data_IF_236440409169
#
_entry.id   IF_236440409169
#
_cell.length_a   1.000
_cell.length_b   1.000
_cell.length_c   1.000
_cell.angle_alpha   90.00
_cell.angle_beta   90.00
_cell.angle_gamma   90.00
#
_symmetry.space_group_name_H-M   'P 1'
#
loop_
_entity.id
_entity.type
_entity.pdbx_description
1 polymer ?
2 non-polymer ?
3 non-polymer ?
4 non-polymer ?
5 water ?
#
# COMPACT_ATOMS: atom_id res chain seq x y z
N UNK A 1 24.45 8.49 10.55
CA UNK A 1 25.31 8.59 9.38
C UNK A 1 25.20 7.42 8.43
N UNK A 2 26.09 7.42 7.43
CA UNK A 2 26.25 6.38 6.41
C UNK A 2 27.13 5.25 6.96
N UNK A 3 27.65 4.41 6.07
CA UNK A 3 28.51 3.31 6.49
C UNK A 3 29.70 3.78 7.34
N UNK A 4 30.02 5.07 7.26
CA UNK A 4 31.11 5.63 8.05
C UNK A 4 30.93 5.68 9.56
N UNK A 5 29.68 5.58 10.04
CA UNK A 5 29.40 5.75 11.47
C UNK A 5 28.82 4.49 12.13
N UNK A 6 28.56 4.56 13.43
CA UNK A 6 28.11 3.36 14.16
C UNK A 6 26.65 3.07 13.82
N UNK A 7 26.41 1.89 13.27
CA UNK A 7 25.08 1.53 12.77
C UNK A 7 24.15 1.07 13.88
N UNK A 8 22.86 1.26 13.65
CA UNK A 8 21.82 0.88 14.59
C UNK A 8 21.56 -0.63 14.58
N UNK A 9 21.66 -1.28 13.42
CA UNK A 9 21.46 -2.73 13.36
C UNK A 9 22.71 -3.49 13.78
N UNK A 10 22.56 -4.48 14.66
CA UNK A 10 23.73 -5.22 15.11
C UNK A 10 24.17 -6.22 14.06
N UNK A 11 23.26 -6.59 13.15
CA UNK A 11 23.67 -7.36 11.97
C UNK A 11 22.59 -7.18 10.93
N UNK A 12 22.90 -7.41 9.66
CA UNK A 12 21.87 -7.11 8.67
C UNK A 12 21.18 -8.40 8.30
N UNK A 13 20.09 -8.62 9.02
CA UNK A 13 19.30 -9.84 8.96
C UNK A 13 17.96 -9.50 9.58
N UNK A 14 16.98 -10.35 9.33
CA UNK A 14 15.69 -10.22 10.00
C UNK A 14 15.88 -10.28 11.51
N UNK A 15 16.76 -11.18 11.95
CA UNK A 15 17.07 -11.27 13.37
C UNK A 15 17.61 -9.94 13.94
N UNK A 16 18.49 -9.26 13.22
CA UNK A 16 18.99 -7.96 13.65
C UNK A 16 17.88 -6.91 13.71
N UNK A 17 16.99 -6.93 12.73
CA UNK A 17 15.86 -6.00 12.71
C UNK A 17 14.95 -6.22 13.92
N UNK A 18 14.67 -7.47 14.26
CA UNK A 18 13.80 -7.78 15.37
C UNK A 18 14.38 -7.24 16.69
N UNK A 19 15.67 -7.48 16.93
CA UNK A 19 16.32 -6.96 18.13
C UNK A 19 16.28 -5.43 18.19
N UNK A 20 16.44 -4.80 17.03
CA UNK A 20 16.34 -3.35 16.93
C UNK A 20 14.94 -2.88 17.31
N UNK A 21 13.94 -3.56 16.77
CA UNK A 21 12.56 -3.19 17.01
C UNK A 21 12.19 -3.24 18.49
N UNK A 22 12.73 -4.22 19.21
CA UNK A 22 12.40 -4.39 20.62
C UNK A 22 13.36 -3.67 21.56
N UNK A 23 14.29 -2.90 20.98
CA UNK A 23 15.14 -2.04 21.78
C UNK A 23 14.49 -0.66 21.97
N UNK A 24 15.10 0.17 22.79
CA UNK A 24 14.52 1.49 23.08
C UNK A 24 14.70 2.45 21.90
N UNK A 25 15.56 2.10 20.97
CA UNK A 25 15.89 3.02 19.89
C UNK A 25 14.81 3.02 18.79
N UNK A 26 13.95 2.00 18.78
CA UNK A 26 12.93 1.88 17.75
C UNK A 26 11.52 2.07 18.32
N UNK A 27 10.91 3.17 17.90
CA UNK A 27 9.68 3.72 18.47
C UNK A 27 8.67 3.89 17.33
N UNK A 28 9.10 4.56 16.27
CA UNK A 28 8.24 4.85 15.13
C UNK A 28 8.62 4.17 13.81
N UNK A 29 7.68 3.35 13.31
CA UNK A 29 7.82 2.58 12.07
C UNK A 29 6.90 3.12 10.96
N UNK A 30 7.48 3.34 9.79
CA UNK A 30 6.72 3.66 8.58
C UNK A 30 6.71 2.43 7.69
N UNK A 31 5.52 2.05 7.23
CA UNK A 31 5.38 0.99 6.26
C UNK A 31 5.14 1.58 4.89
N UNK A 32 5.78 1.01 3.89
CA UNK A 32 5.55 1.35 2.49
C UNK A 32 5.15 0.06 1.82
N UNK A 33 3.93 -0.02 1.30
CA UNK A 33 3.41 -1.27 0.74
C UNK A 33 2.80 -1.09 -0.63
N UNK A 34 2.68 -2.21 -1.34
CA UNK A 34 2.31 -2.25 -2.74
C UNK A 34 1.56 -3.53 -3.03
N UNK A 35 1.28 -3.79 -4.31
CA UNK A 35 0.36 -4.85 -4.72
C UNK A 35 0.74 -6.21 -4.15
N UNK A 36 2.03 -6.38 -3.88
CA UNK A 36 2.55 -7.63 -3.36
C UNK A 36 2.00 -8.04 -2.00
N UNK A 37 1.40 -7.12 -1.26
CA UNK A 37 0.80 -7.53 0.01
C UNK A 37 -0.67 -7.95 -0.12
N UNK A 38 -1.29 -7.71 -1.29
CA UNK A 38 -2.68 -8.16 -1.53
C UNK A 38 -2.88 -9.39 -2.42
N UNK A 39 -1.81 -9.93 -2.99
CA UNK A 39 -1.96 -11.03 -3.95
C UNK A 39 -2.46 -12.30 -3.25
N UNK A 40 -2.01 -12.55 -2.02
CA UNK A 40 -2.48 -13.75 -1.30
C UNK A 40 -3.91 -13.56 -0.79
N UNK A 41 -4.43 -12.35 -0.92
CA UNK A 41 -5.83 -12.05 -0.58
C UNK A 41 -6.71 -12.26 -1.81
N UNK A 42 -6.10 -12.73 -2.89
CA UNK A 42 -6.85 -13.02 -4.10
C UNK A 42 -7.03 -11.80 -5.00
N UNK A 43 -6.25 -10.75 -4.75
CA UNK A 43 -6.29 -9.58 -5.64
C UNK A 43 -4.98 -9.47 -6.43
N UNK A 44 -5.02 -9.82 -7.74
CA UNK A 44 -3.77 -9.73 -8.50
C UNK A 44 -3.37 -8.29 -8.74
N UNK A 45 -2.09 -8.09 -9.02
CA UNK A 45 -1.57 -6.77 -9.33
C UNK A 45 -1.94 -6.44 -10.77
N UNK A 46 -2.75 -5.41 -10.97
CA UNK A 46 -3.26 -5.18 -12.32
C UNK A 46 -2.13 -4.61 -13.18
N UNK A 47 -1.04 -4.21 -12.55
CA UNK A 47 0.15 -3.75 -13.28
C UNK A 47 1.07 -4.89 -13.76
N UNK A 48 0.97 -6.06 -13.14
CA UNK A 48 1.81 -7.21 -13.54
C UNK A 48 1.29 -7.81 -14.85
N UNK A 49 2.17 -8.02 -15.83
CA UNK A 49 1.70 -8.61 -17.09
C UNK A 49 0.98 -9.95 -16.93
N UNK A 50 1.46 -10.79 -16.01
CA UNK A 50 0.85 -12.10 -15.80
C UNK A 50 -0.63 -12.04 -15.44
N UNK A 51 -1.07 -10.93 -14.87
CA UNK A 51 -2.48 -10.81 -14.46
C UNK A 51 -3.43 -10.76 -15.65
N UNK A 52 -2.92 -10.34 -16.80
CA UNK A 52 -3.69 -10.40 -18.04
C UNK A 52 -4.81 -9.38 -18.20
N UNK A 53 -4.65 -8.21 -17.58
CA UNK A 53 -5.65 -7.14 -17.64
C UNK A 53 -6.06 -6.81 -19.08
N UNK A 54 -5.06 -6.60 -19.94
CA UNK A 54 -5.32 -6.18 -21.32
C UNK A 54 -6.06 -7.24 -22.14
N UNK A 55 -5.92 -8.51 -21.78
CA UNK A 55 -6.71 -9.56 -22.43
C UNK A 55 -8.19 -9.39 -22.08
N UNK A 56 -8.47 -9.06 -20.82
CA UNK A 56 -9.84 -8.80 -20.38
C UNK A 56 -10.42 -7.56 -21.05
N UNK A 57 -9.56 -6.62 -21.42
CA UNK A 57 -9.98 -5.33 -21.95
C UNK A 57 -10.40 -5.34 -23.43
N UNK A 58 -10.09 -6.39 -24.17
CA UNK A 58 -10.42 -6.37 -25.60
C UNK A 58 -11.92 -6.48 -25.84
N UNK A 63 -10.03 2.29 -28.07
CA UNK A 63 -9.03 2.97 -28.91
C UNK A 63 -7.65 2.37 -28.69
N UNK A 64 -7.20 2.42 -27.44
CA UNK A 64 -5.97 1.78 -27.01
C UNK A 64 -6.19 1.30 -25.57
N UNK A 65 -5.41 0.30 -25.15
CA UNK A 65 -5.70 -0.28 -23.83
C UNK A 65 -5.48 0.70 -22.68
N UNK A 66 -4.55 1.64 -22.86
CA UNK A 66 -4.18 2.59 -21.80
C UNK A 66 -5.28 3.58 -21.48
N UNK A 67 -6.22 3.76 -22.42
CA UNK A 67 -7.28 4.76 -22.24
C UNK A 67 -8.07 4.50 -20.97
N UNK A 68 -8.09 3.23 -20.55
CA UNK A 68 -8.83 2.86 -19.37
C UNK A 68 -8.34 3.61 -18.13
N UNK A 69 -7.07 4.02 -18.15
CA UNK A 69 -6.44 4.72 -17.02
C UNK A 69 -6.48 6.25 -17.06
N UNK A 70 -6.87 6.82 -18.20
CA UNK A 70 -6.70 8.25 -18.42
C UNK A 70 -7.92 9.05 -17.98
N UNK A 71 -7.69 10.09 -17.18
CA UNK A 71 -8.76 10.88 -16.60
C UNK A 71 -9.55 11.61 -17.69
N UNK A 72 -8.85 12.06 -18.73
CA UNK A 72 -9.51 12.77 -19.81
C UNK A 72 -10.50 11.85 -20.52
N UNK A 73 -10.06 10.63 -20.82
CA UNK A 73 -10.93 9.66 -21.49
C UNK A 73 -12.10 9.26 -20.60
N UNK A 74 -11.80 9.01 -19.34
CA UNK A 74 -12.82 8.64 -18.36
C UNK A 74 -13.99 9.63 -18.35
N UNK A 75 -13.65 10.92 -18.30
CA UNK A 75 -14.67 11.95 -18.12
C UNK A 75 -15.64 12.03 -19.29
N UNK A 76 -15.14 11.85 -20.51
CA UNK A 76 -16.04 11.80 -21.66
C UNK A 76 -16.52 10.40 -22.04
N UNK A 77 -15.87 9.35 -21.51
CA UNK A 77 -16.29 7.98 -21.77
C UNK A 77 -16.10 7.10 -20.54
N UNK A 78 -16.93 7.31 -19.49
CA UNK A 78 -16.82 6.57 -18.22
C UNK A 78 -17.22 5.09 -18.27
N UNK A 79 -17.96 4.67 -19.29
CA UNK A 79 -18.62 3.37 -19.22
C UNK A 79 -17.63 2.19 -19.15
N UNK A 80 -16.54 2.23 -19.95
CA UNK A 80 -15.57 1.14 -19.88
C UNK A 80 -15.02 0.96 -18.46
N UNK A 81 -14.63 2.05 -17.82
CA UNK A 81 -14.06 1.97 -16.48
C UNK A 81 -14.98 1.25 -15.51
N UNK A 82 -16.26 1.63 -15.50
CA UNK A 82 -17.19 1.08 -14.55
C UNK A 82 -17.58 -0.35 -14.88
N UNK A 83 -17.54 -0.71 -16.15
CA UNK A 83 -17.73 -2.09 -16.54
C UNK A 83 -16.57 -2.96 -16.03
N UNK A 84 -15.36 -2.43 -16.16
CA UNK A 84 -14.17 -3.15 -15.71
C UNK A 84 -14.18 -3.27 -14.19
N UNK A 85 -14.62 -2.20 -13.52
CA UNK A 85 -14.70 -2.21 -12.06
C UNK A 85 -15.57 -3.37 -11.60
N UNK A 86 -16.70 -3.59 -12.28
CA UNK A 86 -17.57 -4.70 -11.93
C UNK A 86 -16.86 -6.03 -12.16
N UNK A 87 -16.15 -6.13 -13.29
CA UNK A 87 -15.51 -7.39 -13.65
C UNK A 87 -14.42 -7.78 -12.66
N UNK A 88 -13.66 -6.77 -12.21
CA UNK A 88 -12.52 -6.96 -11.32
C UNK A 88 -12.85 -6.77 -9.84
N UNK A 89 -14.10 -6.45 -9.53
CA UNK A 89 -14.49 -6.25 -8.15
C UNK A 89 -14.22 -7.51 -7.33
N UNK A 90 -13.37 -7.41 -6.29
CA UNK A 90 -13.10 -8.61 -5.48
C UNK A 90 -14.36 -9.26 -4.91
N UNK A 91 -14.42 -10.58 -4.97
CA UNK A 91 -15.55 -11.34 -4.44
C UNK A 91 -15.61 -11.32 -2.93
N UNK A 92 -14.48 -11.04 -2.31
CA UNK A 92 -14.37 -10.91 -0.87
C UNK A 92 -13.21 -9.97 -0.56
N UNK A 93 -13.29 -9.22 0.54
CA UNK A 93 -12.16 -8.43 1.00
C UNK A 93 -11.69 -9.01 2.34
N UNK A 94 -10.60 -9.75 2.28
CA UNK A 94 -10.09 -10.51 3.40
C UNK A 94 -8.61 -10.23 3.51
N UNK A 95 -8.21 -9.23 4.31
CA UNK A 95 -6.81 -8.81 4.36
C UNK A 95 -5.86 -9.94 4.74
N UNK A 96 -4.60 -9.78 4.39
CA UNK A 96 -3.62 -10.84 4.56
C UNK A 96 -2.92 -10.76 5.89
N UNK A 97 -2.07 -11.76 6.15
CA UNK A 97 -1.26 -11.78 7.36
C UNK A 97 -0.46 -10.51 7.46
N UNK A 98 0.09 -10.09 6.31
CA UNK A 98 0.84 -8.86 6.21
C UNK A 98 0.04 -7.64 6.66
N UNK A 99 -1.19 -7.50 6.17
CA UNK A 99 -2.07 -6.41 6.61
C UNK A 99 -2.26 -6.41 8.13
N UNK A 100 -2.54 -7.59 8.70
CA UNK A 100 -2.79 -7.67 10.13
C UNK A 100 -1.50 -7.51 10.94
N UNK A 101 -0.36 -7.82 10.35
CA UNK A 101 0.91 -7.51 11.01
C UNK A 101 1.00 -5.99 11.23
N UNK A 102 0.52 -5.21 10.26
CA UNK A 102 0.55 -3.76 10.43
C UNK A 102 -0.45 -3.32 11.52
N UNK A 103 -1.59 -4.00 11.60
CA UNK A 103 -2.53 -3.74 12.70
C UNK A 103 -1.86 -4.03 14.05
N UNK A 104 -1.08 -5.11 14.10
CA UNK A 104 -0.31 -5.39 15.32
C UNK A 104 0.66 -4.26 15.65
N UNK A 105 1.36 -3.74 14.63
CA UNK A 105 2.25 -2.61 14.86
C UNK A 105 1.48 -1.46 15.49
N UNK A 106 0.26 -1.21 15.00
CA UNK A 106 -0.58 -0.15 15.54
C UNK A 106 -0.91 -0.44 17.00
N UNK A 107 -1.31 -1.67 17.27
CA UNK A 107 -1.66 -2.08 18.64
C UNK A 107 -0.48 -1.97 19.61
N UNK A 108 0.72 -2.18 19.09
CA UNK A 108 1.95 -2.20 19.91
C UNK A 108 2.54 -0.80 20.08
N UNK A 109 1.86 0.19 19.49
CA UNK A 109 2.27 1.58 19.56
C UNK A 109 3.46 1.92 18.68
N UNK A 110 3.78 1.05 17.72
CA UNK A 110 4.95 1.27 16.85
C UNK A 110 4.65 1.88 15.47
N UNK A 111 3.38 2.04 15.12
CA UNK A 111 3.06 2.43 13.75
C UNK A 111 2.91 3.94 13.62
N UNK A 112 3.86 4.57 12.95
CA UNK A 112 3.73 5.97 12.65
C UNK A 112 2.80 6.19 11.45
N UNK A 113 3.09 5.52 10.34
CA UNK A 113 2.26 5.66 9.14
C UNK A 113 2.39 4.43 8.23
N UNK A 114 1.31 4.12 7.54
CA UNK A 114 1.33 3.19 6.41
C UNK A 114 1.03 3.94 5.13
N UNK A 115 2.04 4.04 4.26
CA UNK A 115 1.87 4.56 2.91
C UNK A 115 1.62 3.41 1.97
N UNK A 116 0.46 3.42 1.28
CA UNK A 116 0.11 2.31 0.40
C UNK A 116 -0.08 2.81 -1.03
N UNK A 117 0.31 1.96 -1.99
CA UNK A 117 0.02 2.15 -3.42
C UNK A 117 -1.28 1.46 -3.84
N UNK A 118 -1.86 0.67 -2.94
CA UNK A 118 -3.03 -0.16 -3.26
C UNK A 118 -4.34 0.60 -3.14
N UNK A 119 -5.26 0.30 -4.05
CA UNK A 119 -6.60 0.89 -4.04
C UNK A 119 -7.72 0.01 -3.45
N UNK A 120 -7.35 -1.15 -2.90
CA UNK A 120 -8.32 -2.21 -2.55
C UNK A 120 -9.02 -2.08 -1.19
N UNK A 121 -8.64 -1.07 -0.42
CA UNK A 121 -9.11 -0.77 0.92
C UNK A 121 -8.79 -1.83 1.98
N UNK A 122 -7.84 -2.71 1.73
CA UNK A 122 -7.62 -3.80 2.70
C UNK A 122 -6.96 -3.29 3.99
N UNK A 123 -6.17 -2.22 3.90
CA UNK A 123 -5.57 -1.65 5.10
C UNK A 123 -6.64 -1.20 6.08
N UNK A 124 -7.72 -0.62 5.56
CA UNK A 124 -8.83 -0.14 6.37
C UNK A 124 -9.59 -1.28 7.01
N UNK A 125 -9.86 -2.32 6.22
CA UNK A 125 -10.59 -3.48 6.71
C UNK A 125 -9.82 -4.20 7.80
N UNK A 126 -8.49 -4.17 7.70
CA UNK A 126 -7.63 -4.80 8.69
C UNK A 126 -7.49 -3.99 10.00
N UNK A 127 -8.03 -2.79 10.02
CA UNK A 127 -8.04 -1.97 11.23
C UNK A 127 -7.09 -0.78 11.33
N UNK A 128 -6.44 -0.43 10.22
CA UNK A 128 -5.74 0.85 10.18
C UNK A 128 -6.77 1.93 9.95
N UNK A 129 -6.63 3.04 10.69
CA UNK A 129 -7.60 4.12 10.58
C UNK A 129 -7.06 5.21 9.68
N UNK A 130 -7.89 6.21 9.40
CA UNK A 130 -7.51 7.20 8.39
C UNK A 130 -6.24 7.92 8.78
N UNK A 131 -6.10 8.25 10.06
CA UNK A 131 -4.89 8.95 10.52
C UNK A 131 -3.63 8.11 10.29
N UNK A 132 -3.79 6.79 10.28
CA UNK A 132 -2.66 5.87 10.14
C UNK A 132 -2.22 5.75 8.69
N UNK A 133 -3.06 6.19 7.77
CA UNK A 133 -2.96 5.82 6.35
C UNK A 133 -2.68 6.98 5.42
N UNK A 134 -1.77 6.75 4.48
CA UNK A 134 -1.64 7.62 3.32
C UNK A 134 -1.82 6.76 2.08
N UNK A 135 -2.93 6.95 1.39
CA UNK A 135 -3.20 6.17 0.21
C UNK A 135 -2.65 7.00 -0.94
N UNK A 136 -1.47 6.59 -1.39
CA UNK A 136 -0.67 7.44 -2.26
C UNK A 136 -1.26 7.48 -3.66
N UNK A 137 -1.86 6.36 -4.06
CA UNK A 137 -2.52 6.25 -5.35
C UNK A 137 -4.03 6.49 -5.28
N UNK A 138 -4.52 6.93 -4.13
CA UNK A 138 -5.94 7.14 -3.91
C UNK A 138 -6.60 5.84 -3.49
N UNK A 139 -7.94 5.84 -3.49
CA UNK A 139 -8.67 4.65 -3.05
C UNK A 139 -10.10 4.60 -3.58
N UNK A 140 -10.66 3.40 -3.61
CA UNK A 140 -12.07 3.20 -3.89
C UNK A 140 -12.95 3.48 -2.67
N UNK A 141 -12.36 3.59 -1.48
CA UNK A 141 -13.16 3.72 -0.26
C UNK A 141 -14.15 4.89 -0.31
N UNK A 142 -13.73 6.02 -0.87
CA UNK A 142 -14.65 7.14 -1.10
C UNK A 142 -14.62 7.60 -2.56
N UNK A 143 -15.71 8.25 -2.98
CA UNK A 143 -15.84 8.81 -4.33
C UNK A 143 -16.39 10.23 -4.23
N UNK A 144 -16.18 11.03 -5.27
CA UNK A 144 -16.67 12.41 -5.28
C UNK A 144 -17.29 12.75 -6.62
N UNK A 145 -18.37 13.51 -6.56
CA UNK A 145 -18.90 14.23 -7.71
C UNK A 145 -17.78 15.06 -8.35
N UNK A 146 -17.64 15.04 -9.68
CA UNK A 146 -16.51 15.70 -10.31
C UNK A 146 -16.71 17.21 -10.54
N UNK A 147 -17.90 17.71 -10.24
CA UNK A 147 -18.18 19.13 -10.39
C UNK A 147 -17.54 19.92 -9.25
N UNK A 148 -16.76 20.92 -9.63
CA UNK A 148 -15.96 21.68 -8.67
C UNK A 148 -16.83 22.43 -7.66
N UNK A 149 -18.03 22.84 -8.09
CA UNK A 149 -18.95 23.58 -7.23
C UNK A 149 -19.83 22.68 -6.37
N UNK A 150 -19.67 21.36 -6.49
CA UNK A 150 -20.43 20.40 -5.70
C UNK A 150 -19.51 19.48 -4.87
N UNK A 151 -18.81 18.57 -5.54
CA UNK A 151 -17.86 17.67 -4.86
C UNK A 151 -18.53 16.83 -3.76
N UNK A 152 -19.82 16.52 -3.92
CA UNK A 152 -20.55 15.61 -3.02
C UNK A 152 -19.80 14.28 -2.88
N UNK A 153 -19.62 13.84 -1.63
CA UNK A 153 -18.84 12.63 -1.35
C UNK A 153 -19.75 11.43 -1.20
N UNK A 154 -19.37 10.29 -1.77
CA UNK A 154 -20.18 9.06 -1.69
C UNK A 154 -19.37 7.88 -1.15
N UNK A 155 -20.02 7.05 -0.30
CA UNK A 155 -19.34 5.88 0.29
C UNK A 155 -19.24 4.71 -0.69
N UNK A 156 -18.29 3.80 -0.44
CA UNK A 156 -18.12 2.65 -1.33
C UNK A 156 -19.40 1.85 -1.51
N UNK A 157 -20.20 1.71 -0.46
CA UNK A 157 -21.47 0.97 -0.54
C UNK A 157 -22.37 1.52 -1.65
N UNK A 158 -22.38 2.84 -1.79
CA UNK A 158 -23.12 3.54 -2.85
C UNK A 158 -22.51 3.25 -4.22
N UNK A 159 -21.19 3.41 -4.32
CA UNK A 159 -20.48 3.17 -5.58
C UNK A 159 -20.57 1.71 -6.03
N UNK A 160 -20.49 0.79 -5.07
CA UNK A 160 -20.59 -0.63 -5.37
C UNK A 160 -21.94 -0.95 -6.00
N UNK A 161 -23.02 -0.43 -5.41
CA UNK A 161 -24.36 -0.70 -5.92
C UNK A 161 -24.47 -0.23 -7.38
N UNK A 162 -23.96 0.97 -7.65
CA UNK A 162 -23.97 1.53 -9.00
C UNK A 162 -23.12 0.67 -9.92
N UNK A 163 -22.01 0.17 -9.40
CA UNK A 163 -21.12 -0.65 -10.20
C UNK A 163 -21.78 -1.98 -10.60
N UNK A 164 -22.42 -2.64 -9.63
CA UNK A 164 -23.03 -3.94 -9.91
C UNK A 164 -24.37 -3.84 -10.64
N UNK A 165 -25.10 -2.75 -10.41
CA UNK A 165 -26.35 -2.51 -11.14
C UNK A 165 -26.07 -2.07 -12.58
N UNK A 166 -24.81 -1.79 -12.86
CA UNK A 166 -24.38 -1.32 -14.17
C UNK A 166 -25.11 -0.04 -14.55
N UNK A 167 -25.25 0.85 -13.57
CA UNK A 167 -25.70 2.22 -13.79
C UNK A 167 -24.51 3.15 -13.62
N UNK A 168 -24.22 3.97 -14.64
CA UNK A 168 -23.13 4.92 -14.53
C UNK A 168 -23.41 5.86 -13.35
N UNK A 169 -22.48 5.94 -12.38
CA UNK A 169 -22.81 6.74 -11.21
C UNK A 169 -22.89 8.24 -11.49
N UNK A 170 -24.00 8.84 -11.05
CA UNK A 170 -24.25 10.27 -11.23
C UNK A 170 -24.64 10.88 -9.89
N UNK A 171 -24.16 12.09 -9.67
CA UNK A 171 -24.40 12.80 -8.41
C UNK A 171 -25.87 13.10 -8.19
N UNK A 172 -26.38 12.74 -7.02
CA UNK A 172 -27.79 12.94 -6.70
C UNK A 172 -28.18 14.42 -6.63
N UNK A 173 -27.25 15.28 -6.24
CA UNK A 173 -27.49 16.72 -6.26
C UNK A 173 -27.46 17.39 -7.65
N UNK A 174 -26.35 17.24 -8.35
CA UNK A 174 -26.15 17.89 -9.67
C UNK A 174 -26.16 17.05 -10.96
N UNK A 175 -26.26 15.72 -10.84
CA UNK A 175 -26.16 14.76 -11.94
C UNK A 175 -24.85 14.76 -12.76
N UNK A 176 -23.78 15.29 -12.18
CA UNK A 176 -22.43 15.14 -12.74
C UNK A 176 -21.91 13.74 -12.45
N UNK A 177 -20.88 13.33 -13.18
CA UNK A 177 -20.23 12.06 -12.94
C UNK A 177 -19.67 11.97 -11.53
N UNK A 178 -19.81 10.81 -10.90
CA UNK A 178 -19.13 10.54 -9.64
C UNK A 178 -17.95 9.58 -9.86
N UNK A 179 -16.76 10.03 -9.47
CA UNK A 179 -15.50 9.32 -9.71
C UNK A 179 -14.92 8.74 -8.43
N UNK A 180 -14.61 7.44 -8.42
CA UNK A 180 -13.85 6.98 -7.25
C UNK A 180 -12.58 7.80 -7.02
N UNK A 181 -12.14 7.84 -5.77
CA UNK A 181 -11.07 8.71 -5.32
C UNK A 181 -9.68 8.13 -5.68
N UNK A 182 -9.64 7.15 -6.57
CA UNK A 182 -8.34 6.72 -7.11
C UNK A 182 -7.66 7.73 -8.05
N UNK A 183 -6.34 7.73 -8.06
CA UNK A 183 -5.62 8.62 -8.94
C UNK A 183 -5.60 8.04 -10.34
N UNK A 184 -6.23 8.74 -11.28
CA UNK A 184 -6.15 8.41 -12.69
C UNK A 184 -4.87 8.96 -13.28
N UNK A 185 -4.38 8.32 -14.33
CA UNK A 185 -3.29 8.90 -15.10
C UNK A 185 -3.76 10.27 -15.57
N UNK A 186 -2.92 11.28 -15.36
CA UNK A 186 -3.26 12.65 -15.67
C UNK A 186 -3.61 13.47 -14.45
N UNK A 187 -3.91 12.78 -13.35
CA UNK A 187 -4.14 13.43 -12.05
C UNK A 187 -2.87 13.43 -11.23
N UNK A 188 -2.67 14.46 -10.41
CA UNK A 188 -1.58 14.46 -9.43
C UNK A 188 -1.89 13.55 -8.23
N UNK A 189 -0.84 13.15 -7.50
CA UNK A 189 -1.06 12.37 -6.30
C UNK A 189 -1.75 13.29 -5.28
N UNK A 190 -2.44 12.71 -4.29
CA UNK A 190 -3.12 13.51 -3.26
C UNK A 190 -2.17 14.42 -2.49
N UNK A 191 -2.65 15.63 -2.17
CA UNK A 191 -1.88 16.58 -1.39
C UNK A 191 -1.40 15.95 -0.09
N UNK A 192 -2.25 15.11 0.49
CA UNK A 192 -1.96 14.42 1.75
C UNK A 192 -0.64 13.66 1.69
N UNK A 193 -0.36 13.05 0.54
CA UNK A 193 0.90 12.33 0.36
C UNK A 193 2.08 13.23 0.64
N UNK A 194 2.06 14.43 0.06
CA UNK A 194 3.21 15.33 0.17
C UNK A 194 3.32 15.95 1.57
N UNK A 195 2.21 16.40 2.13
CA UNK A 195 2.28 17.05 3.44
C UNK A 195 2.71 16.04 4.52
N UNK A 196 2.21 14.81 4.40
CA UNK A 196 2.56 13.79 5.39
C UNK A 196 4.00 13.35 5.28
N UNK A 197 4.48 13.19 4.05
CA UNK A 197 5.86 12.77 3.81
C UNK A 197 6.84 13.76 4.43
N UNK A 198 6.54 15.04 4.29
CA UNK A 198 7.43 16.07 4.83
C UNK A 198 7.56 15.97 6.36
N UNK A 199 6.48 15.65 7.05
CA UNK A 199 6.53 15.50 8.50
C UNK A 199 7.04 14.14 8.98
N UNK A 200 6.58 13.08 8.32
CA UNK A 200 6.78 11.73 8.84
C UNK A 200 8.24 11.28 8.77
N UNK A 201 8.96 11.68 7.75
CA UNK A 201 10.31 11.14 7.56
C UNK A 201 11.35 11.86 8.40
N UNK A 202 10.93 12.88 9.14
CA UNK A 202 11.74 13.43 10.22
C UNK A 202 11.72 12.52 11.46
N UNK A 203 10.64 11.76 11.60
CA UNK A 203 10.33 10.99 12.80
C UNK A 203 10.63 9.47 12.76
N UNK A 204 11.09 8.96 11.63
CA UNK A 204 11.03 7.52 11.39
C UNK A 204 12.26 6.77 11.90
N UNK A 205 12.03 5.77 12.76
CA UNK A 205 13.07 4.85 13.24
C UNK A 205 13.35 3.62 12.36
N UNK A 206 12.32 3.17 11.63
CA UNK A 206 12.43 1.99 10.78
C UNK A 206 11.51 2.12 9.58
N UNK A 207 12.00 1.72 8.42
CA UNK A 207 11.20 1.68 7.20
C UNK A 207 10.98 0.22 6.85
N UNK A 208 9.72 -0.20 6.82
CA UNK A 208 9.34 -1.54 6.44
C UNK A 208 8.70 -1.49 5.05
N UNK A 209 9.39 -2.04 4.06
CA UNK A 209 8.98 -1.93 2.67
C UNK A 209 8.54 -3.30 2.22
N UNK A 210 7.24 -3.45 1.89
CA UNK A 210 6.69 -4.77 1.62
C UNK A 210 5.88 -4.81 0.33
N UNK A 211 6.16 -5.81 -0.50
CA UNK A 211 5.28 -6.10 -1.62
C UNK A 211 5.22 -4.98 -2.64
N UNK A 212 6.36 -4.31 -2.82
CA UNK A 212 6.50 -3.30 -3.88
C UNK A 212 7.90 -3.33 -4.50
N UNK A 213 7.95 -3.22 -5.82
CA UNK A 213 9.21 -3.18 -6.57
C UNK A 213 9.80 -1.77 -6.65
N UNK A 214 9.07 -0.80 -6.10
CA UNK A 214 9.53 0.59 -6.05
C UNK A 214 9.90 1.14 -7.42
N UNK A 215 9.13 0.75 -8.43
CA UNK A 215 9.33 1.26 -9.80
C UNK A 215 8.46 2.45 -10.20
N UNK A 216 7.45 2.75 -9.39
CA UNK A 216 6.48 3.78 -9.74
C UNK A 216 6.70 5.01 -8.90
N UNK A 217 6.98 6.13 -9.56
CA UNK A 217 7.25 7.42 -8.92
C UNK A 217 5.99 8.27 -8.77
N UNK A 218 5.99 9.21 -7.80
CA UNK A 218 6.99 9.50 -6.75
C UNK A 218 7.08 8.47 -5.63
N UNK A 219 6.11 7.55 -5.51
CA UNK A 219 6.09 6.63 -4.38
C UNK A 219 7.44 5.97 -4.15
N UNK A 220 8.11 5.57 -5.22
CA UNK A 220 9.39 4.87 -5.12
C UNK A 220 10.44 5.70 -4.38
N UNK A 221 10.48 6.99 -4.67
CA UNK A 221 11.53 7.86 -4.15
C UNK A 221 11.40 8.10 -2.65
N UNK A 222 10.33 7.61 -2.05
CA UNK A 222 10.16 7.76 -0.61
C UNK A 222 11.35 7.19 0.16
N UNK A 223 12.02 6.17 -0.35
CA UNK A 223 13.02 5.50 0.48
C UNK A 223 14.20 6.44 0.67
N UNK A 224 14.38 7.38 -0.26
CA UNK A 224 15.46 8.35 -0.17
C UNK A 224 15.17 9.49 0.83
N UNK A 225 13.96 9.53 1.36
CA UNK A 225 13.56 10.57 2.32
C UNK A 225 13.91 10.17 3.74
N UNK A 226 14.32 8.92 3.92
CA UNK A 226 14.69 8.45 5.26
C UNK A 226 16.02 9.05 5.71
N UNK A 227 16.14 9.34 7.02
CA UNK A 227 17.44 9.74 7.56
C UNK A 227 18.48 8.69 7.25
N UNK A 228 19.74 9.10 7.14
CA UNK A 228 20.81 8.17 6.76
C UNK A 228 20.93 6.94 7.69
N UNK A 229 20.64 7.09 8.99
CA UNK A 229 20.81 5.99 9.94
C UNK A 229 19.61 5.02 10.01
N UNK A 230 18.49 5.41 9.44
CA UNK A 230 17.26 4.62 9.57
C UNK A 230 17.32 3.27 8.85
N UNK A 231 17.24 2.16 9.60
CA UNK A 231 17.24 0.87 8.89
C UNK A 231 16.02 0.69 8.00
N UNK A 232 16.22 -0.06 6.92
CA UNK A 232 15.19 -0.27 5.93
C UNK A 232 15.13 -1.77 5.64
N UNK A 233 14.00 -2.38 6.01
CA UNK A 233 13.77 -3.80 5.73
C UNK A 233 12.83 -3.96 4.56
N UNK A 234 13.29 -4.67 3.53
CA UNK A 234 12.48 -5.03 2.38
C UNK A 234 11.98 -6.46 2.53
N UNK A 235 10.65 -6.65 2.52
CA UNK A 235 10.08 -7.98 2.45
C UNK A 235 9.36 -8.08 1.11
N UNK A 236 9.92 -8.85 0.18
CA UNK A 236 9.43 -8.86 -1.19
C UNK A 236 9.90 -10.11 -1.90
N UNK A 237 9.23 -10.50 -2.98
CA UNK A 237 9.64 -11.67 -3.73
C UNK A 237 11.02 -11.49 -4.37
N UNK A 238 11.34 -10.25 -4.75
CA UNK A 238 12.65 -9.95 -5.34
C UNK A 238 13.25 -8.63 -4.80
N UNK A 239 14.57 -8.54 -4.80
CA UNK A 239 15.25 -7.33 -4.34
C UNK A 239 14.83 -6.15 -5.18
N UNK A 240 14.73 -5.00 -4.53
CA UNK A 240 14.26 -3.78 -5.17
C UNK A 240 14.84 -2.56 -4.49
N UNK A 241 14.77 -1.42 -5.17
CA UNK A 241 15.17 -0.16 -4.56
C UNK A 241 16.63 0.18 -4.75
N UNK A 242 17.38 -0.71 -5.41
CA UNK A 242 18.77 -0.44 -5.66
C UNK A 242 18.86 0.61 -6.76
N UNK A 243 19.91 1.43 -6.75
CA UNK A 243 20.09 2.43 -7.79
C UNK A 243 20.32 1.76 -9.15
N UNK A 244 19.74 2.35 -10.19
CA UNK A 244 19.92 1.88 -11.56
C UNK A 244 21.35 2.21 -12.00
N UNK A 245 22.16 1.18 -12.32
CA UNK A 245 23.55 1.47 -12.67
C UNK A 245 23.64 2.37 -13.89
N UNK A 246 22.60 2.37 -14.72
CA UNK A 246 22.56 3.20 -15.91
C UNK A 246 22.25 4.66 -15.59
N UNK A 247 21.25 4.89 -14.74
CA UNK A 247 20.85 6.23 -14.32
C UNK A 247 21.62 6.71 -13.09
N UNK A 255 21.38 7.96 -2.47
CA UNK A 255 21.15 6.84 -3.38
C UNK A 255 20.04 5.92 -2.88
N UNK A 256 20.10 4.67 -3.31
CA UNK A 256 19.07 3.68 -3.04
C UNK A 256 19.48 2.64 -2.00
N UNK A 257 18.82 1.48 -2.07
CA UNK A 257 19.13 0.36 -1.20
C UNK A 257 20.54 -0.17 -1.43
N UNK A 258 21.28 -0.44 -0.37
CA UNK A 258 22.47 -1.27 -0.49
C UNK A 258 22.37 -2.40 0.53
N UNK A 259 22.04 -3.58 0.01
CA UNK A 259 21.93 -4.79 0.83
C UNK A 259 23.26 -5.54 0.98
N UNK A 260 23.91 -5.67 -0.17
CA UNK A 260 25.03 -6.60 -0.34
C UNK A 260 26.47 -6.10 -0.41
N UNK A 261 26.71 -4.80 -0.42
CA UNK A 261 28.07 -4.33 -0.68
C UNK A 261 28.86 -4.28 0.60
N UNK A 262 30.14 -3.95 0.49
CA UNK A 262 31.01 -3.89 1.65
C UNK A 262 30.66 -2.69 2.51
N UNK A 263 29.96 -1.74 1.91
CA UNK A 263 29.49 -0.55 2.61
C UNK A 263 28.07 -0.70 3.17
N UNK A 264 27.42 -1.85 3.00
CA UNK A 264 26.02 -1.93 3.41
C UNK A 264 25.97 -1.88 4.92
N UNK A 265 25.36 -0.84 5.48
CA UNK A 265 25.11 -0.80 6.91
C UNK A 265 23.71 -0.88 7.53
N UNK A 266 22.70 -0.46 6.77
CA UNK A 266 21.29 -0.43 7.25
C UNK A 266 20.16 -1.20 6.55
N UNK A 267 20.45 -1.78 5.39
CA UNK A 267 19.39 -2.28 4.51
C UNK A 267 19.42 -3.79 4.52
N UNK A 268 18.23 -4.37 4.65
CA UNK A 268 18.06 -5.81 4.77
C UNK A 268 16.98 -6.30 3.79
N UNK A 269 17.31 -7.33 3.01
CA UNK A 269 16.34 -7.93 2.11
C UNK A 269 15.99 -9.32 2.59
N UNK A 270 14.68 -9.53 2.77
CA UNK A 270 14.13 -10.84 3.07
C UNK A 270 13.26 -11.24 1.89
N UNK A 271 13.70 -12.25 1.15
CA UNK A 271 13.06 -12.59 -0.13
C UNK A 271 12.11 -13.78 -0.04
N UNK A 272 10.86 -13.51 -0.41
CA UNK A 272 9.80 -14.49 -0.36
C UNK A 272 8.48 -13.75 -0.35
N UNK A 273 7.41 -14.49 -0.08
CA UNK A 273 6.07 -13.92 0.04
C UNK A 273 5.94 -13.04 1.27
N UNK A 274 5.20 -11.94 1.16
CA UNK A 274 5.08 -10.98 2.26
C UNK A 274 4.48 -11.63 3.53
N UNK A 275 3.49 -12.50 3.34
CA UNK A 275 2.90 -13.19 4.48
C UNK A 275 3.95 -14.00 5.23
N UNK A 276 4.82 -14.70 4.49
CA UNK A 276 5.81 -15.56 5.14
C UNK A 276 6.89 -14.75 5.84
N UNK A 277 7.29 -13.63 5.25
CA UNK A 277 8.28 -12.76 5.84
C UNK A 277 7.74 -12.11 7.10
N UNK A 278 6.49 -11.64 7.03
CA UNK A 278 5.86 -11.03 8.19
C UNK A 278 5.66 -12.06 9.30
N UNK A 279 5.31 -13.29 8.92
CA UNK A 279 5.15 -14.35 9.91
C UNK A 279 6.50 -14.60 10.61
N UNK A 280 7.58 -14.61 9.84
CA UNK A 280 8.92 -14.90 10.37
C UNK A 280 9.35 -13.80 11.34
N UNK A 281 9.10 -12.55 10.95
CA UNK A 281 9.41 -11.41 11.81
C UNK A 281 8.57 -11.46 13.09
N UNK A 282 7.27 -11.73 12.98
CA UNK A 282 6.40 -11.80 14.13
C UNK A 282 6.88 -12.87 15.11
N UNK A 283 7.32 -13.99 14.57
CA UNK A 283 7.80 -15.08 15.42
C UNK A 283 9.08 -14.66 16.17
N UNK A 284 10.00 -13.98 15.51
CA UNK A 284 11.19 -13.46 16.19
C UNK A 284 10.82 -12.50 17.33
N UNK A 285 9.74 -11.75 17.14
CA UNK A 285 9.32 -10.73 18.11
C UNK A 285 8.55 -11.28 19.28
N UNK A 286 8.17 -12.56 19.22
CA UNK A 286 7.30 -13.14 20.21
C UNK A 286 5.82 -12.80 19.99
N UNK A 287 5.51 -12.37 18.76
CA UNK A 287 4.15 -11.97 18.38
C UNK A 287 3.35 -13.04 17.65
N UNK A 288 3.91 -14.23 17.43
CA UNK A 288 3.27 -15.18 16.52
C UNK A 288 1.85 -15.57 16.98
N UNK A 289 1.68 -15.89 18.26
CA UNK A 289 0.35 -16.26 18.77
C UNK A 289 -0.62 -15.10 18.61
N UNK A 290 -0.14 -13.90 18.93
CA UNK A 290 -0.97 -12.69 18.83
C UNK A 290 -1.46 -12.52 17.40
N UNK A 291 -0.55 -12.69 16.44
CA UNK A 291 -0.88 -12.55 15.02
C UNK A 291 -1.84 -13.65 14.54
N UNK A 292 -1.54 -14.89 14.89
CA UNK A 292 -2.41 -16.02 14.60
C UNK A 292 -3.81 -15.77 15.08
N UNK A 293 -3.93 -15.37 16.34
CA UNK A 293 -5.20 -15.14 16.98
C UNK A 293 -5.98 -14.03 16.28
N UNK A 294 -5.28 -12.95 15.95
CA UNK A 294 -5.89 -11.82 15.26
C UNK A 294 -6.40 -12.22 13.88
N UNK A 295 -5.53 -12.79 13.06
CA UNK A 295 -5.90 -13.19 11.70
C UNK A 295 -7.04 -14.18 11.71
N UNK A 296 -6.98 -15.19 12.56
CA UNK A 296 -7.99 -16.23 12.52
C UNK A 296 -9.36 -15.66 12.90
N UNK A 297 -9.37 -14.79 13.90
CA UNK A 297 -10.58 -14.11 14.34
C UNK A 297 -11.17 -13.25 13.23
N UNK A 298 -10.34 -12.42 12.62
CA UNK A 298 -10.84 -11.49 11.62
C UNK A 298 -11.25 -12.22 10.34
N UNK A 299 -10.48 -13.23 9.94
CA UNK A 299 -10.83 -14.03 8.79
C UNK A 299 -12.18 -14.74 9.01
N UNK A 300 -12.37 -15.31 10.20
CA UNK A 300 -13.63 -15.99 10.52
C UNK A 300 -14.78 -15.01 10.41
N UNK A 301 -14.60 -13.83 11.00
CA UNK A 301 -15.61 -12.79 10.96
C UNK A 301 -15.98 -12.40 9.51
N UNK A 302 -14.97 -12.16 8.66
CA UNK A 302 -15.20 -11.79 7.27
C UNK A 302 -15.89 -12.93 6.49
N UNK A 303 -15.45 -14.17 6.71
CA UNK A 303 -16.04 -15.32 6.04
C UNK A 303 -17.52 -15.47 6.40
N UNK A 304 -17.86 -15.02 7.60
CA UNK A 304 -19.20 -15.20 8.17
C UNK A 304 -20.11 -14.02 7.86
N UNK A 305 -19.64 -13.07 7.05
CA UNK A 305 -20.47 -11.93 6.70
C UNK A 305 -21.76 -12.39 6.01
N UNK A 306 -22.91 -11.97 6.55
CA UNK A 306 -24.20 -12.46 6.07
C UNK A 306 -25.13 -11.32 5.67
#
# INVERSE_FOLDING_TARGET
GASGSERLLDELTLEGVARYMQSERCRRVICLVGAGISTSAGIPDFRSPSTGLYDNLEKYHLPYPEAIFEISYFKKHPEPFFALAKELYPGQFKPTICHYFMRLLKDKGLLLRCYTQNIDTLERIAGLEQEDLVEAHGTFYTSHCVSASCRHEYPLSWMKEKIFSEVTPKCEDCQSLVKPDIVFFGESLPARFFSCMQSDFLKVDLLLVMGTSLQVQPFASLISKAPLSTPRLLINKEKAGQSDPFLGMIMGLGGGMDFDSKKAYRDVAWLGECDQGCLALAELLGWKKELEDLVRREHASIDAQS
#
